data_IF_106488196903
#
_entry.id   IF_106488196903
#
_cell.length_a   1.000
_cell.length_b   1.000
_cell.length_c   1.000
_cell.angle_alpha   90.00
_cell.angle_beta   90.00
_cell.angle_gamma   90.00
#
_symmetry.space_group_name_H-M   'P 1'
#
loop_
_entity.id
_entity.type
_entity.pdbx_description
1 polymer ?
#
# COMPACT_ATOMS: atom_id res chain seq x y z
N UNK A 1 -74.28 -16.00 -45.36
CA UNK A 1 -73.03 -14.98 -46.07
C UNK A 1 -72.28 -14.71 -44.76
N UNK A 2 -71.47 -15.15 -44.00
CA UNK A 2 -70.73 -15.09 -42.82
C UNK A 2 -69.35 -14.41 -43.01
N UNK A 3 -69.28 -12.95 -43.20
CA UNK A 3 -67.70 -12.54 -43.00
C UNK A 3 -67.04 -12.45 -41.78
N UNK A 4 -66.10 -13.63 -41.38
CA UNK A 4 -65.52 -13.75 -40.23
C UNK A 4 -63.92 -13.21 -40.78
N UNK A 5 -63.80 -11.77 -39.88
CA UNK A 5 -62.89 -11.34 -40.42
C UNK A 5 -61.53 -11.94 -39.92
N UNK A 6 -60.42 -12.12 -41.31
CA UNK A 6 -59.01 -12.50 -40.95
C UNK A 6 -58.52 -11.91 -39.65
N UNK A 7 -57.74 -11.40 -38.43
CA UNK A 7 -57.25 -10.87 -37.74
C UNK A 7 -55.76 -10.96 -38.16
N UNK A 8 -55.19 -10.01 -38.43
CA UNK A 8 -53.68 -9.85 -39.23
C UNK A 8 -52.87 -10.52 -37.81
N UNK A 9 -52.02 -11.46 -38.27
CA UNK A 9 -51.18 -12.00 -37.39
C UNK A 9 -50.06 -11.00 -37.11
N UNK A 10 -50.22 -10.91 -35.35
CA UNK A 10 -48.91 -9.72 -35.34
C UNK A 10 -48.02 -10.11 -35.67
N UNK A 11 -47.34 -9.13 -36.30
CA UNK A 11 -45.50 -9.12 -36.54
C UNK A 11 -45.16 -9.55 -35.32
N UNK A 12 -44.09 -11.01 -35.32
CA UNK A 12 -42.93 -10.98 -34.38
C UNK A 12 -41.99 -10.15 -34.46
N UNK A 13 -42.06 -9.05 -33.05
CA UNK A 13 -41.30 -8.24 -32.81
C UNK A 13 -39.68 -8.73 -33.27
N UNK A 14 -39.06 -7.71 -33.56
CA UNK A 14 -37.49 -7.96 -34.43
C UNK A 14 -36.59 -8.89 -33.43
N UNK A 15 -36.11 -9.65 -34.28
CA UNK A 15 -34.69 -10.53 -33.60
C UNK A 15 -33.74 -9.60 -33.40
N UNK A 16 -33.47 -9.39 -31.49
CA UNK A 16 -32.61 -8.72 -31.10
C UNK A 16 -31.02 -9.05 -31.01
N UNK A 17 -30.33 -8.84 -31.69
CA UNK A 17 -29.27 -9.96 -31.73
C UNK A 17 -28.42 -9.97 -30.72
N UNK A 18 -28.05 -11.38 -30.59
CA UNK A 18 -27.78 -11.67 -29.06
C UNK A 18 -25.96 -11.73 -28.74
N UNK A 19 -25.71 -10.55 -29.68
CA UNK A 19 -24.65 -9.39 -28.99
C UNK A 19 -24.74 -8.28 -28.27
N UNK A 20 -26.30 -8.18 -27.93
CA UNK A 20 -26.84 -7.07 -26.96
C UNK A 20 -26.93 -7.67 -25.65
N UNK A 21 -26.34 -8.48 -25.00
CA UNK A 21 -25.99 -9.26 -23.43
C UNK A 21 -24.71 -9.12 -23.37
N UNK A 22 -24.24 -8.11 -23.61
CA UNK A 22 -22.40 -8.27 -23.35
C UNK A 22 -22.71 -7.54 -21.64
N UNK A 23 -22.54 -8.32 -20.66
CA UNK A 23 -22.49 -8.06 -19.02
C UNK A 23 -21.64 -6.58 -19.04
N UNK A 24 -21.99 -5.64 -18.51
CA UNK A 24 -21.00 -4.60 -18.75
C UNK A 24 -19.62 -4.82 -18.08
N UNK A 25 -20.22 -5.63 -16.64
CA UNK A 25 -19.33 -5.97 -15.75
C UNK A 25 -18.26 -6.92 -15.91
N UNK A 26 -18.46 -8.17 -17.31
CA UNK A 26 -17.61 -8.80 -17.94
C UNK A 26 -16.70 -7.81 -18.46
N UNK A 27 -16.88 -6.66 -18.97
CA UNK A 27 -16.24 -5.83 -20.11
C UNK A 27 -15.14 -4.57 -19.39
N UNK A 28 -15.61 -4.47 -18.06
CA UNK A 28 -15.08 -3.71 -16.97
C UNK A 28 -13.86 -4.68 -16.41
N UNK A 29 -14.31 -5.60 -16.10
CA UNK A 29 -13.09 -6.92 -15.38
C UNK A 29 -12.23 -6.87 -16.67
N UNK A 30 -12.43 -7.42 -17.57
CA UNK A 30 -11.79 -7.65 -19.03
C UNK A 30 -10.76 -6.67 -19.42
N UNK A 31 -11.09 -5.10 -19.26
CA UNK A 31 -10.17 -4.23 -19.40
C UNK A 31 -9.71 -3.89 -18.10
N UNK A 32 -9.64 -4.31 -16.87
CA UNK A 32 -9.11 -3.63 -15.68
C UNK A 32 -8.02 -4.90 -15.38
N UNK A 33 -8.34 -5.76 -16.14
CA UNK A 33 -7.26 -7.15 -15.70
C UNK A 33 -6.45 -7.00 -16.97
N UNK A 34 -7.10 -6.83 -18.05
CA UNK A 34 -5.52 -5.70 -18.98
C UNK A 34 -4.89 -4.94 -19.00
N UNK A 35 -5.46 -3.77 -18.53
CA UNK A 35 -4.43 -3.18 -18.03
C UNK A 35 -3.70 -2.97 -16.91
N UNK A 36 -4.46 -3.63 -15.78
CA UNK A 36 -3.42 -4.48 -14.76
C UNK A 36 -2.21 -5.38 -15.54
N UNK A 37 -2.18 -5.96 -16.23
CA UNK A 37 -1.13 -7.06 -16.40
C UNK A 37 -0.44 -5.55 -17.46
N UNK A 38 -0.91 -5.41 -18.22
CA UNK A 38 0.00 -4.39 -19.16
C UNK A 38 1.19 -3.22 -18.39
N UNK A 39 0.27 -2.92 -17.17
CA UNK A 39 1.19 -2.35 -16.27
C UNK A 39 2.33 -3.00 -15.63
N UNK A 40 1.40 -4.00 -15.17
CA UNK A 40 2.56 -4.79 -14.37
C UNK A 40 3.92 -5.35 -14.47
N UNK A 41 3.80 -5.55 -16.62
CA UNK A 41 4.86 -5.74 -17.49
C UNK A 41 5.27 -4.78 -17.31
N UNK A 42 5.49 -3.78 -17.29
CA UNK A 42 6.14 -2.37 -17.69
C UNK A 42 7.00 -2.20 -16.20
N UNK A 43 5.95 -1.86 -15.03
CA UNK A 43 6.91 -1.98 -13.76
C UNK A 43 7.99 -3.03 -13.76
N UNK A 44 7.72 -4.13 -13.86
CA UNK A 44 8.29 -5.20 -14.20
C UNK A 44 10.14 -5.46 -14.86
N UNK A 45 9.53 -4.66 -16.24
CA UNK A 45 10.41 -4.58 -17.17
C UNK A 45 11.50 -3.06 -16.81
N UNK A 46 10.55 -2.11 -16.20
CA UNK A 46 11.24 -1.10 -15.85
C UNK A 46 12.62 -1.35 -14.59
N UNK A 47 11.81 -2.17 -13.48
CA UNK A 47 12.62 -2.76 -12.24
C UNK A 47 13.57 -3.37 -12.78
N UNK A 48 13.70 -4.20 -13.32
CA UNK A 48 14.50 -5.50 -13.90
C UNK A 48 15.58 -4.42 -14.88
N UNK A 49 15.31 -3.23 -15.58
CA UNK A 49 16.34 -2.80 -16.03
C UNK A 49 16.85 -1.75 -15.02
N UNK A 50 16.26 -0.74 -14.15
CA UNK A 50 16.90 -0.54 -13.38
C UNK A 50 18.29 -0.75 -12.09
N UNK A 51 17.63 -2.31 -12.01
CA UNK A 51 18.34 -3.31 -10.71
C UNK A 51 19.37 -3.80 -11.81
N UNK A 52 18.96 -3.98 -13.12
CA UNK A 52 20.65 -4.93 -14.16
C UNK A 52 21.51 -3.78 -14.23
N UNK A 53 20.73 -2.13 -14.89
CA UNK A 53 22.06 -1.15 -14.47
C UNK A 53 22.66 -1.11 -13.53
N UNK A 54 21.82 -1.01 -12.33
CA UNK A 54 22.40 -0.64 -11.26
C UNK A 54 23.42 -1.68 -10.61
N UNK A 55 23.45 -2.84 -11.14
CA UNK A 55 24.11 -4.06 -10.59
C UNK A 55 25.08 -3.92 -11.25
N UNK A 56 25.34 -3.53 -12.42
CA UNK A 56 26.58 -3.31 -13.17
C UNK A 56 27.26 -2.23 -12.80
N UNK A 57 27.13 -1.30 -11.68
CA UNK A 57 27.94 0.03 -11.34
C UNK A 57 27.66 -0.19 -9.58
N UNK A 58 27.57 -1.31 -9.47
CA UNK A 58 27.37 -1.87 -7.81
C UNK A 58 26.67 -1.31 -6.92
N UNK A 59 25.54 -0.34 -7.02
CA UNK A 59 24.90 0.40 -6.67
C UNK A 59 23.49 -0.13 -6.00
N UNK A 60 23.54 -1.70 -6.44
CA UNK A 60 21.99 -2.03 -5.85
C UNK A 60 21.52 -1.92 -4.68
N UNK A 61 20.81 -1.45 -3.93
CA UNK A 61 20.56 -1.20 -2.20
C UNK A 61 21.66 0.04 -1.98
N UNK A 62 21.65 0.79 -2.00
CA UNK A 62 22.66 2.02 -2.02
C UNK A 62 21.82 2.78 -1.28
N UNK A 63 20.94 2.83 -0.89
CA UNK A 63 20.00 3.59 0.35
C UNK A 63 20.25 2.49 1.51
N UNK A 64 20.07 0.97 1.57
CA UNK A 64 20.17 0.51 2.74
C UNK A 64 21.67 0.53 3.01
N UNK A 65 22.95 0.17 2.15
CA UNK A 65 24.57 0.77 2.86
C UNK A 65 24.21 1.88 3.01
N UNK A 66 23.79 2.97 2.39
CA UNK A 66 23.91 3.90 3.60
C UNK A 66 23.45 4.21 4.94
N UNK A 67 22.03 3.11 5.29
CA UNK A 67 21.54 3.04 6.45
C UNK A 67 22.37 2.52 7.03
N UNK A 68 23.20 1.21 6.83
CA UNK A 68 24.04 0.46 7.79
C UNK A 68 25.57 1.37 7.62
N UNK A 69 25.94 1.74 6.88
CA UNK A 69 27.50 2.67 7.18
C UNK A 69 27.05 3.37 8.44
N UNK A 70 25.31 4.60 8.37
CA UNK A 70 25.06 5.00 9.37
C UNK A 70 24.63 4.90 10.54
N UNK A 71 23.97 3.25 10.54
CA UNK A 71 23.73 2.87 11.92
C UNK A 71 25.34 2.42 12.17
N UNK A 72 26.48 2.18 12.07
CA UNK A 72 27.93 1.80 11.97
C UNK A 72 28.42 2.67 13.17
N UNK A 73 28.41 3.93 12.15
CA UNK A 73 28.96 4.96 12.52
C UNK A 73 28.27 5.60 14.10
N UNK A 74 26.75 5.43 14.31
CA UNK A 74 26.74 5.63 15.06
C UNK A 74 26.50 4.70 16.73
N UNK A 75 26.94 3.76 16.54
CA UNK A 75 27.81 3.07 17.32
C UNK A 75 29.21 3.23 17.72
N UNK A 76 30.13 3.63 16.70
CA UNK A 76 31.47 3.57 16.61
C UNK A 76 32.16 4.82 17.02
N UNK A 77 31.22 6.01 17.21
CA UNK A 77 31.28 7.66 17.12
C UNK A 77 30.05 8.07 17.68
N UNK A 78 28.77 7.57 18.36
CA UNK A 78 27.82 8.20 18.95
C UNK A 78 27.13 8.97 17.79
N UNK A 79 27.14 9.52 16.83
CA UNK A 79 26.30 9.88 15.71
C UNK A 79 26.32 9.28 14.47
N UNK A 80 25.40 9.32 14.25
CA UNK A 80 24.51 8.35 12.77
C UNK A 80 25.08 9.62 11.58
N UNK A 81 25.35 10.51 11.97
CA UNK A 81 25.42 12.06 10.56
C UNK A 81 27.33 12.43 10.56
N UNK A 82 27.39 12.80 9.02
CA UNK A 82 28.62 13.02 8.70
C UNK A 82 28.55 15.01 9.15
N UNK A 83 30.02 15.23 9.52
CA UNK A 83 30.29 16.03 9.96
C UNK A 83 30.21 17.35 8.65
N UNK A 84 30.38 16.95 7.44
CA UNK A 84 29.66 18.04 6.58
C UNK A 84 28.17 18.08 6.72
N UNK A 85 27.44 17.14 7.35
CA UNK A 85 25.90 17.66 7.51
C UNK A 85 25.75 18.68 8.75
N UNK A 86 26.67 19.07 8.78
CA UNK A 86 26.60 20.54 10.34
C UNK A 86 27.05 21.21 9.03
N UNK A 87 27.21 21.81 7.99
CA UNK A 87 27.61 22.81 6.99
C UNK A 87 26.24 23.39 5.98
N UNK A 88 25.73 24.78 6.49
CA UNK A 88 24.95 25.19 6.26
C UNK A 88 24.64 25.04 4.44
N UNK A 89 23.57 24.53 3.96
CA UNK A 89 23.25 24.54 2.28
C UNK A 89 24.25 23.32 2.12
N UNK A 90 24.04 22.27 2.62
CA UNK A 90 24.97 20.94 1.86
C UNK A 90 23.54 20.20 1.51
N UNK A 91 23.96 19.46 0.03
CA UNK A 91 23.40 18.69 -1.06
C UNK A 91 22.84 17.40 -0.42
N UNK A 92 21.95 17.42 -0.55
CA UNK A 92 21.60 15.94 -0.18
C UNK A 92 22.01 14.73 -1.01
N UNK A 93 22.85 13.98 -1.25
CA UNK A 93 22.77 13.02 -2.31
C UNK A 93 22.87 11.67 -1.45
N UNK A 94 23.19 10.35 -2.04
CA UNK A 94 23.36 8.69 -1.99
C UNK A 94 24.24 8.75 -1.15
N UNK A 95 24.55 9.86 -0.72
CA UNK A 95 25.80 9.11 0.82
C UNK A 95 25.25 9.41 2.45
N UNK A 96 24.07 10.70 2.09
CA UNK A 96 23.45 11.13 3.20
C UNK A 96 22.57 10.81 3.87
N UNK A 97 22.57 10.95 5.60
CA UNK A 97 21.40 10.36 6.69
C UNK A 97 20.62 11.31 7.01
N UNK A 98 19.51 11.60 6.50
CA UNK A 98 18.66 12.75 7.06
C UNK A 98 17.58 11.75 7.58
N UNK A 99 17.21 11.05 8.38
CA UNK A 99 16.77 10.70 9.55
C UNK A 99 16.66 10.92 11.05
N UNK A 100 15.48 10.71 11.92
CA UNK A 100 15.61 11.07 13.30
C UNK A 100 16.28 10.01 13.60
N UNK A 101 16.83 10.66 15.17
CA UNK A 101 17.60 8.65 15.92
C UNK A 101 17.17 7.51 16.31
N UNK A 102 15.58 8.29 16.78
CA UNK A 102 14.69 7.00 17.04
C UNK A 102 14.77 5.57 15.31
N UNK A 103 15.22 6.48 14.67
CA UNK A 103 15.49 5.57 13.07
C UNK A 103 16.63 4.13 13.35
N UNK A 104 17.32 4.47 14.32
CA UNK A 104 18.37 3.80 14.72
C UNK A 104 17.92 2.65 14.90
N UNK A 105 16.87 2.08 15.80
CA UNK A 105 16.52 1.07 16.32
C UNK A 105 15.76 0.42 15.10
N UNK A 106 15.27 0.81 13.92
CA UNK A 106 14.89 0.04 12.88
C UNK A 106 16.17 -0.45 12.11
N UNK A 107 17.49 0.68 12.02
CA UNK A 107 18.73 0.15 11.41
C UNK A 107 19.73 -0.38 11.90
N UNK A 108 20.28 -0.46 12.98
CA UNK A 108 21.29 -1.03 13.85
C UNK A 108 20.79 -2.49 13.81
N UNK A 109 19.90 -2.79 14.33
CA UNK A 109 19.26 -4.70 14.16
C UNK A 109 19.57 -5.10 12.94
N UNK A 110 20.32 -4.40 11.75
CA UNK A 110 20.09 -4.65 10.24
C UNK A 110 21.74 -5.04 9.98
N UNK A 111 22.34 -4.65 11.16
CA UNK A 111 23.97 -4.52 10.90
C UNK A 111 24.73 -6.02 10.98
N UNK A 112 23.24 -6.47 11.78
CA UNK A 112 23.96 -8.40 11.87
C UNK A 112 22.55 -9.02 11.48
N UNK A 113 21.44 -8.79 11.04
CA UNK A 113 20.31 -9.48 10.19
C UNK A 113 20.79 -9.96 8.86
N UNK A 114 20.10 -11.35 8.47
CA UNK A 114 19.98 -11.15 6.67
C UNK A 114 19.75 -9.72 6.02
N UNK A 115 20.59 -9.28 5.28
CA UNK A 115 20.18 -8.13 4.28
C UNK A 115 18.97 -8.71 3.61
N UNK A 116 18.58 -9.42 2.93
CA UNK A 116 17.23 -9.92 2.00
C UNK A 116 15.88 -9.56 3.25
N UNK A 117 15.98 -9.39 4.36
CA UNK A 117 14.78 -9.04 5.44
C UNK A 117 14.50 -7.86 5.07
N UNK A 118 15.51 -6.85 4.46
CA UNK A 118 15.07 -5.29 4.54
C UNK A 118 14.04 -5.25 3.42
N UNK A 119 14.03 -6.14 2.40
CA UNK A 119 13.01 -5.95 1.22
C UNK A 119 11.84 -7.32 1.47
N UNK A 120 11.78 -8.37 2.51
CA UNK A 120 11.00 -9.45 2.62
C UNK A 120 10.19 -8.84 3.25
N UNK A 121 10.16 -8.60 4.48
CA UNK A 121 9.28 -7.38 5.68
C UNK A 121 8.58 -6.95 5.00
N UNK A 122 8.88 -5.75 4.52
CA UNK A 122 8.12 -4.77 3.74
C UNK A 122 7.30 -5.19 2.71
N UNK A 123 7.68 -5.76 2.03
CA UNK A 123 7.13 -6.63 0.37
C UNK A 123 6.39 -7.39 0.72
N UNK A 124 6.59 -8.56 1.86
CA UNK A 124 5.87 -9.39 2.04
C UNK A 124 4.60 -9.17 2.98
N UNK A 125 4.63 -7.84 4.19
CA UNK A 125 3.65 -7.32 4.74
C UNK A 125 2.64 -6.66 3.72
N UNK A 126 2.55 -6.31 2.59
CA UNK A 126 2.24 -5.61 1.44
C UNK A 126 1.08 -6.34 0.66
N UNK A 127 2.00 -7.66 0.52
CA UNK A 127 1.54 -8.53 -0.27
C UNK A 127 0.13 -9.60 0.57
N UNK A 128 0.46 -9.51 1.94
CA UNK A 128 -0.46 -9.87 3.22
C UNK A 128 -1.16 -9.21 2.94
N UNK A 129 -1.17 -7.67 2.74
CA UNK A 129 -2.24 -6.94 2.78
C UNK A 129 -3.25 -7.00 2.25
N UNK A 130 -2.28 -6.59 0.67
CA UNK A 130 -3.61 -7.24 -0.60
C UNK A 130 -4.52 -7.90 -0.79
N UNK A 131 -3.83 -9.16 -0.23
CA UNK A 131 -4.71 -10.76 -0.24
C UNK A 131 -5.52 -10.45 0.55
N UNK A 132 -5.49 -9.90 1.68
CA UNK A 132 -6.53 -9.51 3.07
C UNK A 132 -7.43 -8.73 2.30
N UNK A 133 -7.50 -7.16 1.76
CA UNK A 133 -8.25 -6.36 1.16
C UNK A 133 -9.12 -7.37 0.25
N UNK A 134 -7.79 -7.69 -0.84
CA UNK A 134 -9.51 -8.84 -1.85
C UNK A 134 -9.93 -7.17 -2.64
N UNK A 135 -9.04 -6.54 -3.27
CA UNK A 135 -9.25 -4.87 -3.84
C UNK A 135 -9.90 -5.72 -5.38
N UNK A 136 -11.19 -4.76 -5.69
CA UNK A 136 -12.07 -4.90 -6.52
C UNK A 136 -11.22 -4.66 -8.14
N UNK A 137 -12.19 -5.45 -9.38
CA UNK A 137 -11.01 -5.29 -10.28
C UNK A 137 -10.65 -4.12 -10.64
N UNK A 138 -11.14 -3.25 -10.81
CA UNK A 138 -11.40 -1.64 -11.17
C UNK A 138 -9.41 -0.83 -10.04
N UNK A 139 -9.26 -1.26 -9.12
CA UNK A 139 -8.45 -1.11 -8.34
C UNK A 139 -7.39 -1.83 -8.57
N UNK A 140 -7.01 -2.62 -9.17
CA UNK A 140 -5.51 -3.52 -9.40
C UNK A 140 -5.06 -2.51 -10.57
N UNK A 141 -5.45 -1.62 -11.60
CA UNK A 141 -4.72 -1.20 -12.67
C UNK A 141 -4.36 0.24 -11.80
N UNK A 142 -5.04 0.82 -10.58
CA UNK A 142 -4.11 1.73 -9.82
C UNK A 142 -2.96 1.63 -9.24
N UNK A 143 -3.22 -0.12 -8.61
CA UNK A 143 -1.90 -0.62 -8.13
C UNK A 143 -1.05 -0.53 -8.81
N UNK A 144 -1.41 -1.20 -9.82
CA UNK A 144 -0.41 -1.16 -11.48
C UNK A 144 0.42 -0.01 -11.66
N UNK A 145 -0.07 1.27 -11.45
CA UNK A 145 -0.02 2.37 -11.93
C UNK A 145 0.94 2.70 -11.06
N UNK A 146 0.66 2.35 -9.89
CA UNK A 146 1.33 2.45 -8.35
C UNK A 146 2.93 1.94 -8.24
N UNK A 147 2.60 0.27 -8.83
CA UNK A 147 3.72 -0.20 -9.01
C UNK A 147 4.78 0.50 -10.10
N UNK A 148 4.43 0.59 -11.84
CA UNK A 148 4.94 1.54 -12.36
C UNK A 148 5.82 2.91 -12.40
N UNK A 149 5.16 3.59 -11.37
CA UNK A 149 5.85 4.69 -10.86
C UNK A 149 7.28 4.71 -10.28
N UNK A 150 8.13 5.45 -11.36
CA UNK A 150 9.31 5.39 -11.35
C UNK A 150 9.98 5.14 -9.83
N UNK A 151 9.56 5.88 -9.12
CA UNK A 151 10.14 5.94 -7.42
C UNK A 151 9.48 4.65 -7.20
N UNK A 152 8.76 4.37 -7.14
CA UNK A 152 8.81 2.83 -6.46
C UNK A 152 9.51 1.84 -6.85
N UNK A 153 10.10 1.86 -7.91
CA UNK A 153 10.88 0.78 -8.92
C UNK A 153 12.32 1.44 -8.33
N UNK A 154 12.62 2.70 -7.85
CA UNK A 154 13.62 3.02 -7.32
C UNK A 154 14.39 2.81 -6.01
N UNK A 155 12.24 2.82 -4.87
CA UNK A 155 12.53 2.86 -4.08
C UNK A 155 13.04 1.21 -3.52
N UNK A 156 12.33 0.20 -4.57
CA UNK A 156 12.65 -1.09 -4.39
C UNK A 156 14.27 -1.32 -4.93
N UNK A 157 14.73 -0.96 -5.98
CA UNK A 157 16.62 -1.17 -6.36
C UNK A 157 17.21 -0.49 -5.24
N UNK A 158 16.85 0.54 -4.46
CA UNK A 158 17.86 1.10 -3.32
C UNK A 158 18.07 0.75 -2.34
N UNK A 159 16.56 -0.05 -1.88
CA UNK A 159 16.20 -0.56 -0.49
C UNK A 159 16.25 0.59 -0.08
N UNK A 160 14.79 1.57 -0.08
CA UNK A 160 14.50 2.86 0.68
C UNK A 160 13.49 2.44 1.74
N UNK A 161 13.46 3.29 2.68
CA UNK A 161 12.68 2.98 4.07
C UNK A 161 11.19 3.08 3.65
N UNK A 162 10.96 4.16 2.45
CA UNK A 162 9.44 4.03 1.85
C UNK A 162 8.25 2.77 1.63
N UNK A 163 9.39 1.64 1.49
CA UNK A 163 9.40 0.26 1.86
C UNK A 163 8.79 0.18 3.19
N UNK A 164 9.15 0.31 3.98
CA UNK A 164 8.66 0.31 5.48
C UNK A 164 7.85 1.54 5.50
N UNK A 165 7.63 2.48 5.35
CA UNK A 165 6.41 3.16 5.36
C UNK A 165 5.14 2.60 5.06
N UNK A 166 5.11 2.26 3.56
CA UNK A 166 4.50 1.44 2.92
C UNK A 166 3.42 0.24 4.16
N UNK A 167 4.86 -0.17 4.48
CA UNK A 167 4.36 -1.82 5.54
C UNK A 167 3.65 -1.11 6.75
N UNK A 168 4.17 0.08 7.30
CA UNK A 168 3.94 0.57 8.21
C UNK A 168 2.08 1.17 8.70
N UNK A 169 2.14 1.91 7.39
CA UNK A 169 0.62 2.25 6.86
C UNK A 169 -0.38 0.82 6.60
N UNK A 170 -0.43 0.23 5.80
CA UNK A 170 -0.85 -1.38 5.91
C UNK A 170 -1.41 -2.21 7.07
N UNK A 171 0.01 -2.37 8.11
CA UNK A 171 -0.42 -2.56 9.41
C UNK A 171 -1.26 -1.97 10.29
N UNK A 172 -1.17 -0.40 9.94
CA UNK A 172 -1.61 0.91 10.66
C UNK A 172 -3.20 0.64 10.31
N UNK A 173 -3.59 0.60 9.54
CA UNK A 173 -4.85 0.54 8.79
C UNK A 173 -5.84 -0.19 9.83
N UNK A 174 -5.05 -1.48 9.71
CA UNK A 174 -5.32 -2.77 10.67
C UNK A 174 -5.70 -2.27 12.16
N UNK A 175 -4.51 -2.02 12.70
CA UNK A 175 -4.04 -2.07 14.04
C UNK A 175 -4.14 -1.13 14.57
N UNK A 176 -3.88 -0.20 14.25
CA UNK A 176 -3.66 1.56 14.46
C UNK A 176 -2.35 2.00 15.00
N UNK A 177 -1.93 1.19 15.73
CA UNK A 177 -0.61 1.83 16.31
C UNK A 177 1.13 1.54 15.21
N UNK A 178 0.87 0.77 14.15
CA UNK A 178 1.74 0.73 13.28
C UNK A 178 2.05 2.25 12.42
N UNK A 179 0.75 3.10 12.78
CA UNK A 179 1.24 4.30 12.06
C UNK A 179 2.15 4.99 12.61
N UNK A 180 2.56 5.07 14.11
CA UNK A 180 3.42 5.70 14.69
C UNK A 180 5.02 5.60 13.90
N UNK A 181 5.02 4.54 12.82
CA UNK A 181 6.61 4.04 12.56
C UNK A 181 6.23 4.61 11.71
N UNK A 182 5.38 5.60 10.82
CA UNK A 182 5.60 6.40 9.60
C UNK A 182 6.45 7.88 10.32
N UNK A 183 6.54 8.11 11.42
CA UNK A 183 6.94 8.98 11.92
C UNK A 183 8.85 9.32 12.03
N UNK A 184 9.39 8.49 11.56
CA UNK A 184 10.81 7.56 11.34
C UNK A 184 11.00 8.59 9.45
N UNK A 185 9.91 9.27 9.36
CA UNK A 185 10.30 9.84 7.82
C UNK A 185 9.49 10.99 7.97
N UNK A 186 9.64 12.38 8.30
CA UNK A 186 8.79 13.38 8.87
C UNK A 186 8.03 13.72 7.67
N UNK A 187 8.48 13.70 6.55
CA UNK A 187 7.78 14.33 5.57
C UNK A 187 6.46 13.13 5.13
N UNK A 188 6.21 12.30 5.60
CA UNK A 188 4.69 11.40 5.81
C UNK A 188 4.42 11.05 7.27
N UNK A 189 4.92 12.47 7.98
CA UNK A 189 3.97 12.75 9.35
C UNK A 189 2.64 12.74 9.74
N UNK A 190 1.71 13.84 8.92
CA UNK A 190 0.41 13.31 8.09
C UNK A 190 -0.47 12.11 8.49
N UNK A 191 0.24 11.24 7.96
CA UNK A 191 -0.16 9.64 7.81
C UNK A 191 -0.73 9.28 9.30
N UNK A 192 0.71 9.70 10.08
CA UNK A 192 1.04 8.91 11.37
C UNK A 192 -0.78 9.16 11.82
N UNK A 193 -1.45 10.34 11.67
CA UNK A 193 -2.73 10.25 12.15
C UNK A 193 -4.05 9.85 11.84
N UNK A 194 -4.34 9.04 11.08
CA UNK A 194 -4.95 8.08 10.79
C UNK A 194 -5.05 7.25 11.70
N UNK A 195 -4.25 6.67 12.84
CA UNK A 195 -4.30 6.25 14.11
C UNK A 195 -5.05 6.56 15.04
N UNK A 196 -4.81 7.88 15.12
CA UNK A 196 -5.03 8.77 16.68
C UNK A 196 -6.45 8.63 17.35
N UNK A 197 -7.31 7.87 16.49
CA UNK A 197 -8.54 7.64 17.08
C UNK A 197 -8.68 6.46 18.22
N UNK A 198 -7.78 5.86 18.00
CA UNK A 198 -7.31 4.57 18.86
C UNK A 198 -6.08 4.65 20.09
N UNK A 199 -6.41 3.83 20.89
CA UNK A 199 -5.62 3.56 21.91
C UNK A 199 -4.74 3.02 22.01
N UNK A 200 -4.57 2.22 21.13
CA UNK A 200 -3.04 1.33 20.72
C UNK A 200 -2.06 2.35 20.30
N UNK A 201 -2.43 3.42 19.19
CA UNK A 201 -1.70 4.70 18.72
C UNK A 201 -1.44 5.45 20.01
N UNK A 202 -1.96 6.17 20.60
CA UNK A 202 -1.67 7.08 21.65
C UNK A 202 -0.47 6.20 22.86
N UNK A 203 -0.68 5.09 22.74
CA UNK A 203 0.09 3.73 23.47
C UNK A 203 1.73 3.71 22.79
N UNK A 204 1.48 3.35 21.30
CA UNK A 204 2.99 3.28 20.78
C UNK A 204 3.39 4.78 20.49
N UNK A 205 2.90 5.79 20.41
CA UNK A 205 3.29 7.07 20.56
C UNK A 205 4.03 7.63 21.99
N UNK A 206 3.60 7.37 22.85
CA UNK A 206 4.06 7.18 24.11
C UNK A 206 5.20 6.51 24.48
N UNK A 207 5.28 5.15 23.83
CA UNK A 207 6.17 4.26 23.70
C UNK A 207 7.54 4.91 23.15
N UNK A 208 7.27 5.38 21.75
CA UNK A 208 7.87 6.49 20.49
C UNK A 208 9.03 7.31 22.08
N UNK A 209 7.61 8.23 22.41
CA UNK A 209 8.58 8.96 23.01
C UNK A 209 9.62 8.73 24.23
N UNK A 210 9.40 7.77 25.00
CA UNK A 210 9.80 7.50 25.72
C UNK A 210 11.32 6.90 25.16
N UNK A 211 11.25 5.99 24.25
CA UNK A 211 12.41 5.47 23.49
C UNK A 211 13.12 6.67 22.82
N UNK A 212 12.51 7.47 22.92
CA UNK A 212 13.63 8.85 22.26
C UNK A 212 14.12 9.56 23.19
N UNK A 213 13.94 9.79 24.51
CA UNK A 213 14.86 10.13 25.69
C UNK A 213 16.02 9.76 25.78
N UNK A 214 16.88 8.56 25.36
CA UNK A 214 17.93 8.16 25.58
C UNK A 214 18.91 8.68 24.62
N UNK A 215 18.22 8.74 22.91
CA UNK A 215 19.03 9.70 22.22
C UNK A 215 19.64 10.94 22.27
N UNK A 216 19.14 11.85 23.71
CA UNK A 216 19.69 13.08 24.17
C UNK A 216 19.70 14.20 23.29
N UNK A 217 21.30 13.95 22.80
CA UNK A 217 21.60 15.36 21.97
C UNK A 217 21.59 15.38 20.38
N UNK A 218 21.34 13.71 20.19
CA UNK A 218 21.36 13.56 19.02
C UNK A 218 19.66 13.84 18.49
N UNK A 219 18.84 14.53 18.84
CA UNK A 219 17.94 15.79 18.55
C UNK A 219 18.39 16.53 17.97
N UNK A 220 19.55 17.31 18.68
CA UNK A 220 20.03 18.36 18.32
C UNK A 220 20.54 18.68 17.18
N UNK A 221 21.75 17.44 17.22
CA UNK A 221 22.39 17.29 15.59
C UNK A 221 21.57 16.80 14.78
N UNK A 222 20.15 16.36 14.32
CA UNK A 222 19.17 16.13 13.76
C UNK A 222 18.67 17.13 13.50
N UNK A 223 18.37 18.07 13.91
CA UNK A 223 17.21 19.22 13.70
C UNK A 223 18.29 20.28 13.50
N UNK A 224 19.66 20.49 13.84
CA UNK A 224 20.76 20.86 13.22
C UNK A 224 20.90 20.60 11.42
N UNK A 225 21.16 18.79 11.38
CA UNK A 225 21.27 18.66 9.92
C UNK A 225 20.06 18.79 9.08
N UNK A 226 18.90 19.05 9.81
CA UNK A 226 17.65 19.41 9.29
C UNK A 226 17.33 20.59 8.64
N UNK A 227 17.63 21.48 9.25
CA UNK A 227 18.50 23.12 9.17
C UNK A 227 18.85 23.08 8.47
N UNK A 228 19.95 22.69 8.13
CA UNK A 228 21.17 23.27 6.95
C UNK A 228 21.51 22.55 5.78
N UNK A 229 20.30 21.27 5.26
CA UNK A 229 20.36 20.32 4.49
C UNK A 229 19.52 21.74 3.13
N UNK A 230 20.19 21.68 2.25
CA UNK A 230 19.60 22.67 1.17
C UNK A 230 18.17 22.01 0.29
N UNK A 231 17.73 20.52 0.75
CA UNK A 231 17.00 20.13 -0.16
C UNK A 231 15.71 20.43 0.57
N UNK A 232 14.36 20.96 0.23
CA UNK A 232 12.85 20.63 0.94
C UNK A 232 12.51 19.58 1.17
N UNK A 233 11.65 19.66 2.79
CA UNK A 233 11.70 18.45 3.66
C UNK A 233 10.48 17.50 2.74
N UNK A 234 10.05 18.14 1.71
CA UNK A 234 8.69 17.59 0.84
C UNK A 234 9.99 17.27 -0.19
N UNK A 235 10.70 16.84 -0.41
CA UNK A 235 11.31 15.85 -1.53
C UNK A 235 10.93 14.46 -1.55
N UNK A 236 10.67 13.85 -0.05
CA UNK A 236 10.18 12.11 -0.15
C UNK A 236 8.36 12.69 -0.67
N UNK A 237 8.01 13.65 -0.99
CA UNK A 237 5.97 13.14 -1.55
C UNK A 237 6.35 12.53 -2.64
N UNK A 238 7.23 12.84 -3.59
CA UNK A 238 7.42 11.79 -4.92
C UNK A 238 7.02 10.49 -4.25
N UNK A 239 7.35 9.52 -3.09
CA UNK A 239 7.44 8.50 -2.98
C UNK A 239 6.58 8.23 -2.35
N UNK A 240 5.45 9.26 -2.33
CA UNK A 240 3.95 8.83 -1.43
C UNK A 240 3.19 7.92 -2.39
N UNK A 241 3.49 8.17 -3.43
CA UNK A 241 2.74 6.47 -4.80
C UNK A 241 2.42 5.03 -3.62
N UNK A 242 3.27 4.93 -3.16
CA UNK A 242 4.13 3.10 -2.79
C UNK A 242 3.88 3.51 -1.23
N UNK A 243 3.46 5.10 -0.84
CA UNK A 243 2.99 4.93 1.13
C UNK A 243 1.22 4.74 1.13
N UNK A 244 1.05 5.26 0.07
CA UNK A 244 -0.85 5.28 0.07
C UNK A 244 -1.19 3.34 -0.88
N UNK A 245 -0.65 3.10 -1.12
CA UNK A 245 -0.80 1.60 -1.94
C UNK A 245 -1.67 1.39 -1.36
N UNK A 246 -1.46 1.11 0.77
CA UNK A 246 -2.03 0.03 1.05
C UNK A 246 -3.84 0.37 1.94
N UNK A 247 -3.80 2.35 1.21
CA UNK A 247 -4.74 2.74 1.77
C UNK A 247 -5.88 2.69 -0.01
N UNK A 248 -5.43 2.51 -0.80
CA UNK A 248 -5.42 2.33 -2.24
C UNK A 248 -6.71 1.29 -2.44
N UNK A 249 -5.76 0.02 -1.75
CA UNK A 249 -6.68 -1.38 -1.45
C UNK A 249 -6.99 -1.44 -0.34
N UNK A 250 -7.15 -0.50 0.15
CA UNK A 250 -8.25 -0.62 1.46
C UNK A 250 -9.54 -0.13 1.33
N UNK A 251 -9.57 1.11 0.31
CA UNK A 251 -10.99 1.73 -0.29
C UNK A 251 -11.31 0.89 -0.88
N UNK A 252 -10.68 0.65 -1.86
CA UNK A 252 -11.20 -0.57 -3.32
C UNK A 252 -11.76 -1.83 -2.52
N UNK A 253 -11.96 -2.48 -1.31
CA UNK A 253 -11.72 -3.76 -0.49
C UNK A 253 -12.52 -4.43 -0.89
N UNK A 254 -13.12 -5.45 -1.32
CA UNK A 254 -14.53 -5.71 -1.27
C UNK A 254 -14.85 -6.54 -0.21
N UNK A 255 -16.24 -5.64 0.38
CA UNK A 255 -16.49 -5.91 0.99
C UNK A 255 -17.59 -7.39 0.93
N UNK A 256 -17.05 -8.61 1.77
CA UNK A 256 -17.85 -9.35 1.44
C UNK A 256 -18.83 -9.26 2.32
N UNK A 257 -20.27 -9.11 2.01
CA UNK A 257 -21.37 -8.58 2.69
C UNK A 257 -21.52 -10.56 3.78
N UNK A 258 -21.55 -10.45 5.00
CA UNK A 258 -21.87 -11.45 5.88
C UNK A 258 -23.09 -11.82 4.98
N UNK A 259 -22.98 -12.84 4.55
CA UNK A 259 -24.38 -13.81 4.39
C UNK A 259 -25.15 -13.66 5.35
N UNK A 260 -26.26 -13.34 5.40
CA UNK A 260 -27.25 -13.31 6.03
C UNK A 260 -27.44 -14.88 6.66
N UNK A 261 -27.18 -15.39 7.82
CA UNK A 261 -27.66 -16.95 7.82
C UNK A 261 -29.47 -16.69 8.06
N UNK A 262 -29.61 -15.77 7.99
CA UNK A 262 -31.41 -16.27 8.73
C UNK A 262 -32.55 -15.73 7.06
N UNK A 263 -31.60 -16.01 5.80
CA UNK A 263 -32.22 -15.71 4.90
C UNK A 263 -33.08 -17.45 3.90
N UNK A 264 -32.09 -18.44 5.21
CA UNK A 264 -32.35 -19.47 4.12
C UNK A 264 -33.64 -20.65 5.01
N UNK A 265 -34.83 -19.67 5.70
CA UNK A 265 -35.36 -20.50 6.36
C UNK A 265 -37.28 -19.39 6.17
N UNK A 266 -37.97 -19.72 5.06
CA UNK A 266 -39.08 -19.40 4.38
C UNK A 266 -39.57 -19.46 3.03
N UNK A 267 -39.18 -21.03 2.61
CA UNK A 267 -39.55 -21.35 1.13
C UNK A 267 -39.88 -22.99 1.51
N UNK A 268 -40.48 -22.87 2.63
CA UNK A 268 -41.46 -24.35 3.09
C UNK A 268 -42.84 -24.39 4.01
N UNK A 269 -43.81 -23.35 3.28
CA UNK A 269 -44.73 -23.35 3.92
C UNK A 269 -46.07 -22.69 3.13
N UNK A 270 -46.28 -23.15 2.00
CA UNK A 270 -48.08 -22.46 1.60
C UNK A 270 -48.81 -23.92 1.26
N UNK A 271 -50.34 -23.77 1.66
CA UNK A 271 -50.63 -24.53 2.29
C UNK A 271 -51.46 -25.69 1.66
N UNK A 272 -51.27 -26.82 2.56
CA UNK A 272 -51.91 -27.59 2.16
C UNK A 272 -53.22 -27.79 2.32
N UNK A 273 -54.00 -27.53 0.68
CA UNK A 273 -55.19 -27.85 0.33
C UNK A 273 -56.08 -29.01 1.52
N UNK A 274 -56.72 -28.56 2.27
CA UNK A 274 -57.90 -29.61 2.92
C UNK A 274 -58.88 -28.87 2.00
N UNK A 275 -59.27 -29.56 0.51
CA UNK A 275 -60.27 -29.68 0.10
C UNK A 275 -60.97 -30.71 0.57
N UNK A 276 -62.42 -30.51 1.42
CA UNK A 276 -63.72 -31.26 1.18
C UNK A 276 -63.66 -33.01 0.25
N UNK A 277 -63.67 -33.33 1.06
CA UNK A 277 -64.99 -34.62 0.49
C UNK A 277 -65.07 -35.94 2.28
N UNK A 278 -66.23 -36.40 2.69
CA UNK A 278 -67.58 -36.02 1.85
C UNK A 278 -68.32 -35.99 3.66
N UNK A 279 -69.30 -36.20 4.06
CA UNK A 279 -70.72 -36.56 3.62
C UNK A 279 -70.23 -38.68 3.96
N UNK A 280 -70.70 -39.39 5.27
CA UNK A 280 -71.69 -39.30 5.71
C UNK A 280 -71.49 -39.17 7.63
#
# INVERSE_FOLDING_TARGET
>A
MRIDSGAPRAARFPFVPEWTKVNPRSVLAAISAGLTLALLILAVEELVGLVSAWLGLGIVGCDFTVYLASARRFLDLGSPYWPAEFVPGFSLDETNFLYPPTTMLLMVPFLWLPAVLWWALPLGTLAWWLWRCRPVVWVWPILGLVAFWPRTSGSLAAGNTDMWIAAAVALGLRFGWPFVVVLLKPSFAPLAVFGARRRAWWLALGALALVSVPFGALWAEYLAVVRNVGTPLTYSLLNMPLALAPVIAWIGQSRTRPQDPGRRISRTRLPAERGLLGAE
#
